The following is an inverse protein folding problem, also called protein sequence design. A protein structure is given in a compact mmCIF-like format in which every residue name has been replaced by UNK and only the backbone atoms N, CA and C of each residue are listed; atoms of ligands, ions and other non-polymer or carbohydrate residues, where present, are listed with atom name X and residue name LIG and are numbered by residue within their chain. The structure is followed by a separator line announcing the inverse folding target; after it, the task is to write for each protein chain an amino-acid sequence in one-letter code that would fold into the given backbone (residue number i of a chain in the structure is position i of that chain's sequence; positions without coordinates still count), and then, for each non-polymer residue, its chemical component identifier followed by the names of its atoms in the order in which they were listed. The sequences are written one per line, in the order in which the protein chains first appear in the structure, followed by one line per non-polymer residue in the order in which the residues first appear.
data_IF_336233799555
#
_entry.id   IF_336233799555
#
_cell.length_a   1.000
_cell.length_b   1.000
_cell.length_c   1.000
_cell.angle_alpha   90.00
_cell.angle_beta   90.00
_cell.angle_gamma   90.00
#
_symmetry.space_group_name_H-M   'P 1'
#
loop_
_entity.id
_entity.type
_entity.pdbx_description
1 polymer ?
#
# COMPACT_ATOMS: atom_id res chain seq x y z
N UNK A 1 -5.83 -14.70 -58.11
CA UNK A 1 -5.02 -13.92 -56.93
C UNK A 1 -5.63 -14.21 -55.54
N UNK A 2 -5.19 -15.04 -54.55
CA UNK A 2 -5.92 -14.78 -53.58
C UNK A 2 -5.46 -13.70 -52.46
N UNK A 3 -5.97 -12.74 -52.05
CA UNK A 3 -5.93 -11.75 -50.75
C UNK A 3 -5.01 -12.93 -49.37
N UNK A 4 -4.28 -11.91 -48.76
CA UNK A 4 -3.62 -12.66 -47.49
C UNK A 4 -4.28 -11.98 -46.67
N UNK A 5 -5.40 -12.18 -45.97
CA UNK A 5 -6.14 -11.77 -45.11
C UNK A 5 -4.99 -12.12 -43.27
N UNK A 6 -4.96 -10.90 -42.99
CA UNK A 6 -3.82 -11.02 -41.50
C UNK A 6 -4.61 -11.67 -40.34
N UNK A 7 -4.32 -12.83 -40.13
CA UNK A 7 -4.71 -13.33 -38.49
C UNK A 7 -5.53 -12.01 -37.78
N UNK A 8 -6.13 -12.46 -36.74
CA UNK A 8 -7.21 -11.32 -35.54
C UNK A 8 -5.66 -11.39 -34.92
N UNK A 9 -5.23 -10.33 -34.47
CA UNK A 9 -4.46 -9.91 -33.45
C UNK A 9 -4.91 -10.05 -31.83
N UNK A 10 -3.93 -11.56 -31.20
CA UNK A 10 -4.62 -11.51 -29.82
C UNK A 10 -4.26 -10.50 -28.80
N UNK A 11 -4.27 -8.75 -29.26
CA UNK A 11 -3.75 -8.22 -28.65
C UNK A 11 -4.55 -7.12 -29.06
N UNK A 12 -5.85 -7.22 -30.08
CA UNK A 12 -6.65 -6.33 -30.00
C UNK A 12 -7.67 -6.23 -28.76
N UNK A 13 -8.00 -4.83 -28.65
CA UNK A 13 -8.75 -4.16 -27.66
C UNK A 13 -9.96 -4.93 -28.06
N UNK A 14 -10.38 -6.08 -27.24
CA UNK A 14 -11.72 -7.14 -26.89
C UNK A 14 -12.69 -5.82 -26.19
N UNK A 15 -13.08 -5.10 -26.89
CA UNK A 15 -13.97 -4.28 -26.42
C UNK A 15 -15.29 -4.83 -25.74
N UNK A 16 -15.34 -4.61 -24.49
CA UNK A 16 -16.98 -4.61 -23.72
C UNK A 16 -16.88 -5.60 -22.89
N UNK A 17 -15.69 -6.48 -22.94
CA UNK A 17 -15.91 -7.70 -21.81
C UNK A 17 -16.00 -7.50 -20.31
N UNK A 18 -15.56 -6.57 -19.81
CA UNK A 18 -15.78 -6.37 -18.76
C UNK A 18 -16.85 -5.06 -18.61
N UNK A 19 -17.72 -4.61 -19.43
CA UNK A 19 -19.27 -4.18 -19.25
C UNK A 19 -20.01 -4.74 -18.63
N UNK A 20 -20.35 -5.69 -18.27
CA UNK A 20 -21.54 -6.99 -17.80
C UNK A 20 -21.57 -6.22 -16.65
N UNK A 21 -22.44 -5.92 -15.84
CA UNK A 21 -22.70 -5.41 -14.95
C UNK A 21 -23.27 -6.91 -14.11
N UNK A 22 -22.46 -7.09 -13.37
CA UNK A 22 -22.17 -8.34 -12.47
C UNK A 22 -21.01 -9.29 -12.38
N UNK A 23 -20.51 -9.18 -13.67
CA UNK A 23 -18.90 -9.72 -13.79
C UNK A 23 -18.25 -10.07 -12.10
N UNK A 24 -17.79 -11.51 -11.63
CA UNK A 24 -17.50 -11.55 -10.60
C UNK A 24 -15.74 -10.89 -10.62
N UNK A 25 -15.25 -10.56 -11.35
CA UNK A 25 -14.17 -9.48 -11.63
C UNK A 25 -14.12 -8.43 -10.65
N UNK A 26 -15.35 -7.64 -11.14
CA UNK A 26 -15.77 -6.14 -10.63
C UNK A 26 -15.87 -6.49 -8.74
N UNK A 27 -16.26 -7.73 -8.73
CA UNK A 27 -16.63 -8.11 -7.27
C UNK A 27 -14.91 -8.07 -6.16
N UNK A 28 -14.54 -9.12 -7.10
CA UNK A 28 -13.15 -9.22 -6.86
C UNK A 28 -12.25 -8.17 -6.78
N UNK A 29 -11.88 -6.66 -7.52
CA UNK A 29 -11.62 -6.03 -7.36
C UNK A 29 -12.06 -4.96 -6.52
N UNK A 30 -13.36 -4.93 -6.19
CA UNK A 30 -13.85 -4.39 -5.11
C UNK A 30 -13.22 -4.43 -3.72
N UNK A 31 -13.04 -5.85 -3.28
CA UNK A 31 -12.75 -6.60 -2.45
C UNK A 31 -11.21 -6.27 -2.19
N UNK A 32 -10.21 -6.25 -3.14
CA UNK A 32 -9.38 -6.13 -3.22
C UNK A 32 -8.89 -4.37 -2.77
N UNK A 33 -9.52 -3.88 -3.29
CA UNK A 33 -9.08 -2.45 -2.87
C UNK A 33 -9.93 -1.97 -1.84
N UNK A 34 -10.93 -2.49 -1.07
CA UNK A 34 -11.47 -2.49 0.38
C UNK A 34 -10.37 -3.14 1.36
N UNK A 35 -9.69 -4.58 0.80
CA UNK A 35 -8.59 -4.66 1.57
C UNK A 35 -6.87 -3.55 1.47
N UNK A 36 -6.89 -3.28 0.12
CA UNK A 36 -5.75 -2.33 0.54
C UNK A 36 -6.24 -0.90 1.37
N UNK A 37 -7.33 -0.32 0.93
CA UNK A 37 -7.76 0.80 2.17
C UNK A 37 -7.96 -0.15 3.67
N UNK A 38 -7.60 -0.67 3.99
CA UNK A 38 -8.08 -1.38 5.60
C UNK A 38 -6.62 -1.61 5.79
N UNK A 39 -5.37 -2.25 4.52
CA UNK A 39 -4.11 -2.32 5.48
C UNK A 39 -3.43 -0.76 5.35
N UNK A 40 -3.96 -0.13 4.50
CA UNK A 40 -3.27 1.32 4.91
C UNK A 40 -3.38 2.11 6.06
N UNK A 41 -4.92 2.10 6.31
CA UNK A 41 -5.80 2.24 7.66
C UNK A 41 -4.73 2.03 8.71
N UNK A 42 -4.66 0.28 8.89
CA UNK A 42 -4.00 0.04 9.84
C UNK A 42 -2.43 0.38 9.81
N UNK A 43 -1.76 0.89 8.71
CA UNK A 43 -0.18 1.04 8.70
C UNK A 43 -0.53 2.55 9.00
N UNK A 44 -1.29 3.08 8.78
CA UNK A 44 -0.89 4.83 9.67
C UNK A 44 -1.23 4.62 11.17
N UNK A 45 -2.25 4.05 12.28
CA UNK A 45 -2.18 3.60 13.03
C UNK A 45 -1.29 3.10 13.89
N UNK A 46 -0.98 2.07 13.43
CA UNK A 46 0.30 1.14 13.80
C UNK A 46 1.93 2.08 13.78
N UNK A 47 1.98 2.84 12.52
CA UNK A 47 2.97 3.83 12.92
C UNK A 47 2.70 5.48 14.12
N UNK A 48 1.78 5.98 13.92
CA UNK A 48 1.03 6.71 14.73
C UNK A 48 1.63 6.43 16.41
N UNK A 49 1.57 4.68 16.58
CA UNK A 49 1.54 4.34 17.80
C UNK A 49 3.07 3.80 18.32
N UNK A 50 4.02 3.64 16.60
CA UNK A 50 5.30 3.48 17.02
C UNK A 50 5.96 5.26 17.08
N UNK A 51 5.47 5.84 16.30
CA UNK A 51 6.38 7.15 16.82
C UNK A 51 5.62 8.06 18.30
N UNK A 52 4.46 7.29 18.83
CA UNK A 52 4.19 7.85 20.21
C UNK A 52 4.81 7.47 20.86
N UNK A 53 5.29 5.84 20.99
CA UNK A 53 6.64 5.23 21.72
C UNK A 53 7.59 5.75 21.93
N UNK A 54 8.30 6.45 20.39
CA UNK A 54 9.78 6.69 20.55
C UNK A 54 9.95 7.87 21.26
N UNK A 55 8.71 8.68 20.73
CA UNK A 55 8.63 10.12 21.66
C UNK A 55 8.57 9.84 23.00
N UNK A 56 7.87 8.57 23.91
CA UNK A 56 7.47 8.65 25.10
C UNK A 56 8.96 7.66 25.81
N UNK A 57 9.79 7.56 24.91
CA UNK A 57 11.04 6.56 25.09
C UNK A 57 11.73 7.69 25.91
N UNK A 58 11.83 8.99 25.52
CA UNK A 58 12.55 9.70 26.23
C UNK A 58 12.15 10.33 27.52
N UNK A 59 11.04 10.23 27.79
CA UNK A 59 10.52 10.52 29.32
C UNK A 59 10.58 9.49 30.53
N UNK A 60 11.44 8.31 30.20
CA UNK A 60 11.59 7.24 30.96
C UNK A 60 13.24 7.73 31.47
N UNK A 61 13.09 7.79 33.11
CA UNK A 61 13.66 8.10 33.81
C UNK A 61 14.86 7.16 33.78
N UNK A 62 15.78 6.81 32.85
CA UNK A 62 16.48 5.64 32.90
C UNK A 62 18.04 6.28 32.19
N UNK A 63 19.19 5.96 32.75
CA UNK A 63 20.39 6.92 32.36
C UNK A 63 21.43 5.38 32.15
N UNK A 64 22.96 6.29 31.25
CA UNK A 64 23.76 5.49 31.32
C UNK A 64 23.80 4.15 29.70
N UNK A 65 24.74 3.90 29.71
CA UNK A 65 24.91 3.77 28.21
C UNK A 65 24.15 3.00 27.48
N UNK A 66 23.18 1.80 28.07
CA UNK A 66 22.05 0.92 27.80
C UNK A 66 21.00 1.79 26.88
N UNK A 67 20.73 2.82 28.51
CA UNK A 67 19.61 3.80 27.94
C UNK A 67 19.67 4.56 26.66
N UNK A 68 20.96 4.72 26.14
CA UNK A 68 20.99 5.31 25.01
C UNK A 68 21.43 4.57 23.79
N UNK A 69 21.96 3.21 23.90
CA UNK A 69 21.52 2.71 23.32
C UNK A 69 20.26 2.16 22.58
N UNK A 70 19.30 2.14 23.81
CA UNK A 70 18.21 1.88 23.28
C UNK A 70 17.19 2.71 23.05
N UNK A 71 17.50 4.32 22.93
CA UNK A 71 17.11 5.55 22.43
C UNK A 71 17.49 5.22 21.22
N UNK A 72 18.91 5.80 20.70
CA UNK A 72 19.59 5.70 19.34
C UNK A 72 18.89 4.27 18.59
N UNK A 73 18.39 3.11 18.99
CA UNK A 73 17.74 2.00 18.25
C UNK A 73 16.27 2.35 17.83
N UNK A 74 15.60 3.08 18.96
CA UNK A 74 14.65 4.17 18.73
C UNK A 74 14.81 4.87 17.68
N UNK A 75 15.31 5.55 17.77
CA UNK A 75 15.60 6.70 17.02
C UNK A 75 15.86 6.31 15.11
N UNK A 76 16.50 5.40 15.59
CA UNK A 76 16.95 4.74 14.03
C UNK A 76 15.66 4.39 13.20
N UNK A 77 14.50 3.67 14.50
CA UNK A 77 13.17 3.06 13.66
C UNK A 77 12.43 4.56 13.05
N UNK A 78 12.54 5.58 13.13
CA UNK A 78 11.55 6.50 12.82
C UNK A 78 12.01 6.69 11.04
N UNK A 79 12.72 7.30 10.26
CA UNK A 79 12.95 6.99 9.28
C UNK A 79 12.22 5.71 8.43
N UNK A 80 12.35 4.43 8.86
CA UNK A 80 11.69 3.41 7.98
C UNK A 80 10.19 3.40 8.41
N UNK A 81 9.90 4.44 9.31
CA UNK A 81 8.33 4.03 10.08
C UNK A 81 7.79 5.06 9.10
N UNK A 82 8.62 6.00 8.72
CA UNK A 82 7.56 7.39 7.92
C UNK A 82 8.03 7.17 6.48
N UNK A 83 9.01 5.92 6.08
CA UNK A 83 8.76 5.47 4.46
C UNK A 83 7.79 4.28 4.70
N UNK A 84 7.45 3.69 5.56
CA UNK A 84 5.94 2.30 5.29
C UNK A 84 4.76 3.42 5.14
N UNK A 85 4.78 4.32 6.15
CA UNK A 85 3.51 5.74 5.90
C UNK A 85 3.22 5.86 4.28
N UNK A 86 4.74 6.70 4.04
CA UNK A 86 4.47 7.16 2.50
C UNK A 86 4.21 5.75 1.58
N UNK A 87 4.42 4.92 1.90
CA UNK A 87 4.53 3.37 1.07
C UNK A 87 2.63 2.90 0.79
N UNK A 88 2.83 2.60 2.10
CA UNK A 88 0.94 2.56 2.24
C UNK A 88 0.27 3.87 1.67
N UNK A 89 0.36 4.41 1.64
CA UNK A 89 -0.49 5.80 1.13
C UNK A 89 -0.43 5.80 -0.17
N UNK A 90 1.10 5.34 -1.16
CA UNK A 90 1.58 5.20 -2.39
C UNK A 90 0.29 4.24 -3.17
N UNK A 91 0.68 2.68 -1.99
CA UNK A 91 -0.01 2.09 -2.71
C UNK A 91 -1.80 2.17 -2.78
N UNK A 92 -2.21 2.70 -1.84
CA UNK A 92 -3.48 3.55 -2.03
C UNK A 92 -4.27 4.06 -2.77
N UNK A 93 -3.28 4.95 -3.27
CA UNK A 93 -3.52 6.15 -4.31
C UNK A 93 -3.54 4.99 -5.76
N UNK A 94 -2.64 4.29 -5.72
CA UNK A 94 -2.20 3.22 -6.93
C UNK A 94 -3.28 2.53 -6.95
N UNK A 95 -4.04 2.16 -5.91
CA UNK A 95 -5.12 1.49 -5.64
C UNK A 95 -6.57 1.76 -6.68
N UNK A 96 -6.37 3.28 -6.17
CA UNK A 96 -7.78 4.14 -6.54
C UNK A 96 -7.85 4.20 -7.87
N UNK A 97 -6.48 4.72 -8.67
CA UNK A 97 -6.36 4.98 -10.19
C UNK A 97 -6.08 3.77 -10.78
N UNK A 98 -6.00 1.76 -10.94
CA UNK A 98 -6.45 1.01 -11.60
C UNK A 98 -7.31 0.38 -12.08
N UNK A 99 -8.57 1.49 -12.21
CA UNK A 99 -10.11 1.26 -12.47
C UNK A 99 -10.80 2.07 -13.09
N UNK A 100 -9.70 3.67 -13.24
CA UNK A 100 -10.42 4.30 -14.44
C UNK A 100 -10.46 3.92 -16.02
#
# INVERSE_FOLDING_TARGET
MSAFQPAPSPFAPQGTAFAAPGCRCHVVVAEGRALVSSAAAGTALDCDGALAAIASSRSIVWEGAAADLFRERLDGMRAPIDGLDVDAGATLRLADTAGA
#
